data_IF_123179808518
#
_entry.id   IF_123179808518
#
_cell.length_a   1.000
_cell.length_b   1.000
_cell.length_c   1.000
_cell.angle_alpha   90.00
_cell.angle_beta   90.00
_cell.angle_gamma   90.00
#
_symmetry.space_group_name_H-M   'P 1'
#
loop_
_entity.id
_entity.type
_entity.pdbx_description
1 polymer ?
#
# COMPACT_ATOMS: atom_id res chain seq x y z
N UNK A 1 25.01 -18.02 2.39
CA UNK A 1 25.70 -17.13 2.01
C UNK A 1 24.94 -16.08 1.15
N UNK A 2 24.03 -14.84 1.69
CA UNK A 2 24.12 -13.67 1.17
C UNK A 2 23.96 -12.20 2.31
N UNK A 3 25.18 -11.28 1.83
CA UNK A 3 24.98 -10.06 2.69
C UNK A 3 23.69 -9.37 1.83
N UNK A 4 22.63 -9.12 2.61
CA UNK A 4 21.87 -7.99 2.01
C UNK A 4 22.54 -6.78 2.50
N UNK A 5 22.79 -6.40 1.88
CA UNK A 5 23.03 -4.85 1.92
C UNK A 5 21.49 -3.94 1.99
N UNK A 6 21.24 -2.67 2.61
CA UNK A 6 20.34 -1.99 3.00
C UNK A 6 19.94 -1.17 1.18
N UNK A 7 18.82 -2.28 0.54
CA UNK A 7 18.61 -2.13 -0.63
C UNK A 7 17.38 -1.08 -0.76
N UNK A 8 17.66 0.23 -0.92
CA UNK A 8 16.94 1.43 -0.75
C UNK A 8 16.34 1.02 -2.30
N UNK A 9 14.73 1.09 -2.47
CA UNK A 9 14.53 0.80 -3.76
C UNK A 9 13.23 1.91 -3.92
N UNK A 10 12.89 2.38 -5.21
CA UNK A 10 11.55 3.28 -4.90
C UNK A 10 10.53 1.93 -5.92
N UNK A 11 9.43 1.84 -5.64
CA UNK A 11 7.89 1.66 -5.90
C UNK A 11 6.84 2.39 -6.35
N UNK A 12 6.76 1.93 -7.47
CA UNK A 12 5.68 2.60 -7.92
C UNK A 12 4.38 1.84 -8.01
N UNK A 13 3.46 2.49 -7.15
CA UNK A 13 2.02 1.91 -7.26
C UNK A 13 0.47 2.50 -8.10
N UNK A 14 -0.45 1.51 -8.77
CA UNK A 14 -0.87 1.73 -9.26
C UNK A 14 -2.33 0.66 -9.03
N UNK A 15 -3.29 1.85 -8.74
CA UNK A 15 -4.60 1.07 -8.30
C UNK A 15 -5.85 1.65 -9.86
N UNK A 16 -6.09 0.48 -10.33
CA UNK A 16 -7.55 0.92 -10.78
C UNK A 16 -8.42 0.17 -10.31
N UNK A 17 -10.07 0.53 -10.65
CA UNK A 17 -10.95 0.17 -10.07
C UNK A 17 -11.67 0.19 -10.94
N UNK A 18 -12.75 -1.20 -11.94
CA UNK A 18 -13.74 -1.39 -12.59
C UNK A 18 -14.43 -1.61 -11.94
N UNK A 19 -15.74 -0.84 -12.48
CA UNK A 19 -17.12 -0.82 -12.08
C UNK A 19 -18.10 -1.09 -13.53
N UNK A 20 -19.09 -1.65 -13.42
CA UNK A 20 -19.66 -1.81 -14.06
C UNK A 20 -20.11 -0.79 -15.70
N UNK A 21 -20.18 0.68 -15.40
CA UNK A 21 -20.30 1.70 -15.81
C UNK A 21 -19.11 2.00 -16.59
N UNK A 22 -17.83 2.12 -15.83
CA UNK A 22 -16.29 3.09 -16.07
C UNK A 22 -15.25 2.11 -15.27
N UNK A 23 -14.04 2.16 -16.12
CA UNK A 23 -13.00 1.99 -15.36
C UNK A 23 -12.56 3.40 -14.71
N UNK A 24 -12.02 3.10 -13.56
CA UNK A 24 -11.72 4.11 -12.73
C UNK A 24 -10.32 4.28 -11.98
N UNK A 25 -9.36 4.68 -12.89
CA UNK A 25 -8.00 4.99 -12.02
C UNK A 25 -7.78 5.75 -10.59
N UNK A 26 -7.70 5.00 -9.30
CA UNK A 26 -8.03 5.48 -8.42
C UNK A 26 -6.50 6.23 -7.86
N UNK A 27 -5.59 5.66 -8.07
CA UNK A 27 -4.47 6.07 -7.55
C UNK A 27 -3.45 5.43 -8.19
N UNK A 28 -1.75 6.70 -8.00
CA UNK A 28 -0.48 6.22 -8.43
C UNK A 28 0.20 7.08 -7.60
N UNK A 29 1.18 6.42 -6.83
CA UNK A 29 2.14 6.98 -6.36
C UNK A 29 3.47 5.81 -5.98
N UNK A 30 4.84 6.94 -5.27
CA UNK A 30 5.52 6.31 -5.81
C UNK A 30 6.16 6.18 -3.96
N UNK A 31 6.64 4.81 -3.08
CA UNK A 31 7.42 5.00 -2.14
C UNK A 31 8.79 4.55 -2.11
N UNK A 32 9.44 5.08 -1.33
CA UNK A 32 10.64 5.05 -1.14
C UNK A 32 10.55 3.83 0.46
N UNK A 33 11.62 2.44 0.17
CA UNK A 33 11.34 1.98 0.79
C UNK A 33 12.95 0.98 1.32
N UNK A 34 13.23 0.92 2.71
CA UNK A 34 14.62 0.36 2.71
C UNK A 34 14.11 -0.96 3.64
N UNK A 35 15.13 -2.17 3.21
CA UNK A 35 14.80 -3.31 3.91
C UNK A 35 16.23 -4.08 4.15
N UNK A 36 16.19 -4.67 5.69
CA UNK A 36 16.88 -5.30 6.21
C UNK A 36 16.36 -6.66 7.14
N UNK A 37 17.47 -7.29 6.42
CA UNK A 37 16.61 -9.37 7.05
C UNK A 37 17.75 -9.25 8.68
N UNK A 38 16.47 -9.74 9.58
CA UNK A 38 16.89 -9.92 10.62
C UNK A 38 16.63 -10.97 11.10
N UNK A 39 17.44 -12.08 10.44
CA UNK A 39 17.31 -14.14 10.67
C UNK A 39 17.65 -13.99 11.95
N UNK A 40 16.65 -14.69 12.57
CA UNK A 40 15.64 -15.18 12.60
C UNK A 40 14.28 -14.65 12.76
N UNK A 41 14.45 -13.31 13.39
CA UNK A 41 13.10 -12.98 13.66
C UNK A 41 12.47 -11.90 12.68
N UNK A 42 12.51 -12.15 11.53
CA UNK A 42 12.08 -11.64 10.59
C UNK A 42 12.87 -10.56 9.54
N UNK A 43 12.29 -9.01 9.43
CA UNK A 43 13.02 -7.96 8.77
C UNK A 43 12.32 -6.60 9.31
N UNK A 44 13.48 -5.84 9.21
CA UNK A 44 13.38 -4.64 9.62
C UNK A 44 13.25 -3.92 8.15
N UNK A 45 11.69 -3.54 8.26
CA UNK A 45 11.51 -2.51 6.79
C UNK A 45 11.09 -0.84 7.07
N UNK A 46 11.65 0.04 6.35
CA UNK A 46 11.70 1.37 6.27
C UNK A 46 10.95 2.44 5.71
N UNK A 47 10.17 2.29 6.21
CA UNK A 47 8.95 3.34 4.82
C UNK A 47 9.32 4.64 5.09
N UNK A 48 10.50 5.24 4.03
CA UNK A 48 11.33 6.29 4.05
C UNK A 48 10.29 7.08 3.44
N UNK A 49 9.74 7.11 2.27
CA UNK A 49 8.98 8.60 1.86
C UNK A 49 7.95 8.05 0.78
N UNK A 50 7.00 8.70 0.58
CA UNK A 50 5.64 8.22 -0.24
C UNK A 50 5.49 9.72 -0.97
N UNK A 51 5.68 10.08 -2.65
CA UNK A 51 5.65 10.78 -3.00
C UNK A 51 5.26 10.70 -4.26
N UNK A 52 4.84 11.94 -5.46
CA UNK A 52 4.18 11.58 -6.85
C UNK A 52 3.16 10.91 -6.30
N UNK A 53 2.23 11.46 -5.48
CA UNK A 53 0.61 11.05 -5.23
C UNK A 53 -0.57 11.42 -5.66
N UNK A 54 -1.50 10.75 -6.96
CA UNK A 54 -2.18 11.49 -7.83
C UNK A 54 -3.52 10.50 -7.28
N UNK A 55 -4.58 11.02 -7.41
CA UNK A 55 -5.68 9.85 -6.89
C UNK A 55 -6.57 10.90 -8.34
N UNK A 56 -7.06 10.32 -9.41
CA UNK A 56 -7.89 10.67 -9.83
C UNK A 56 -9.12 10.55 -9.53
N UNK A 57 -9.90 11.65 -9.67
CA UNK A 57 -10.92 12.35 -9.26
C UNK A 57 -10.47 13.24 -7.77
N UNK A 58 -9.77 13.58 -7.33
CA UNK A 58 -9.43 14.50 -6.34
C UNK A 58 -9.08 16.05 -7.03
N UNK A 59 -10.10 17.04 -7.06
CA UNK A 59 -9.65 18.07 -7.67
C UNK A 59 -9.04 18.61 -7.19
N UNK A 60 -7.79 18.86 -7.42
CA UNK A 60 -6.59 19.75 -6.88
C UNK A 60 -7.32 21.22 -6.06
N UNK A 61 -7.23 20.77 -4.93
CA UNK A 61 -7.60 21.57 -3.95
C UNK A 61 -6.66 22.11 -2.97
N UNK A 62 -6.80 23.09 -2.47
CA UNK A 62 -5.89 23.68 -1.23
C UNK A 62 -5.85 22.24 0.08
N UNK A 63 -7.10 22.09 0.26
CA UNK A 63 -7.38 20.68 1.22
C UNK A 63 -6.24 19.16 0.90
N UNK A 64 -6.51 19.09 -0.31
CA UNK A 64 -5.88 18.05 -0.87
C UNK A 64 -4.43 18.13 -0.77
N UNK A 65 -3.94 19.14 -1.13
CA UNK A 65 -2.37 19.67 -0.07
C UNK A 65 -2.27 19.29 1.19
N UNK A 66 -3.07 20.02 1.88
CA UNK A 66 -2.82 19.62 3.42
C UNK A 66 -3.05 18.59 4.09
N UNK A 67 -3.70 17.45 3.36
CA UNK A 67 -3.69 16.13 3.28
C UNK A 67 -3.07 14.94 3.23
N UNK A 68 -1.81 15.63 2.22
CA UNK A 68 -1.36 15.38 1.43
C UNK A 68 0.63 15.35 2.61
N UNK A 69 0.52 16.84 2.62
CA UNK A 69 1.23 17.22 4.04
C UNK A 69 1.32 16.72 5.12
N UNK A 70 -0.22 16.82 5.68
CA UNK A 70 -0.36 15.65 7.06
C UNK A 70 0.08 14.32 6.83
N UNK A 71 -0.30 13.42 5.96
CA UNK A 71 0.27 11.97 5.19
C UNK A 71 1.81 11.99 5.37
N UNK A 72 2.31 13.31 4.67
CA UNK A 72 4.09 12.91 4.67
C UNK A 72 4.39 13.51 6.11
N UNK A 73 4.12 13.69 7.14
CA UNK A 73 4.77 14.07 8.60
C UNK A 73 4.40 12.19 9.06
N UNK A 74 3.90 11.11 8.80
CA UNK A 74 3.92 9.75 9.25
C UNK A 74 5.40 9.21 8.85
N UNK A 75 5.99 9.80 7.54
CA UNK A 75 7.09 9.25 7.62
C UNK A 75 8.62 9.90 8.10
N UNK A 76 9.69 9.20 8.17
CA UNK A 76 10.39 7.98 7.79
C UNK A 76 8.91 6.58 9.05
N UNK A 77 8.66 5.49 8.57
CA UNK A 77 7.74 5.13 9.39
C UNK A 77 8.99 3.10 9.73
N UNK A 78 9.42 2.82 10.50
CA UNK A 78 10.24 1.79 11.14
C UNK A 78 9.25 0.79 11.49
N UNK A 79 9.33 -0.26 10.50
CA UNK A 79 8.70 -2.00 10.86
C UNK A 79 9.85 -2.56 10.79
N UNK A 80 9.46 -3.35 12.26
CA UNK A 80 9.36 -4.61 12.63
C UNK A 80 8.74 -6.14 12.20
N UNK A 81 8.72 -6.54 10.87
CA UNK A 81 7.94 -7.58 10.70
C UNK A 81 8.30 -9.29 10.68
N UNK A 82 7.14 -9.45 11.17
CA UNK A 82 7.18 -11.17 11.24
C UNK A 82 7.87 -11.53 9.83
N UNK A 83 8.40 -13.26 10.29
CA UNK A 83 8.92 -13.47 9.11
C UNK A 83 7.41 -14.03 7.76
N UNK A 84 6.48 -14.01 8.88
CA UNK A 84 5.36 -14.44 7.62
C UNK A 84 4.38 -13.10 7.28
N UNK A 85 5.24 -12.08 6.93
CA UNK A 85 4.85 -10.84 6.43
C UNK A 85 4.03 -9.84 7.78
N UNK A 86 3.54 -9.97 8.63
CA UNK A 86 2.79 -9.27 9.82
C UNK A 86 3.72 -7.86 10.57
N UNK A 87 3.20 -6.95 10.40
CA UNK A 87 3.68 -5.77 11.25
C UNK A 87 3.73 -6.43 13.08
N UNK A 88 4.80 -6.46 13.59
CA UNK A 88 4.97 -7.13 14.83
C UNK A 88 4.96 -5.87 15.64
N UNK A 89 5.95 -4.61 15.37
CA UNK A 89 6.11 -3.41 15.82
C UNK A 89 6.40 -2.49 14.71
N UNK A 90 5.70 -0.90 15.20
CA UNK A 90 6.32 0.17 14.63
C UNK A 90 7.33 0.52 15.56
N UNK A 91 8.86 0.91 15.28
CA UNK A 91 9.92 1.18 16.10
C UNK A 91 9.52 2.95 16.76
N UNK A 92 9.39 3.26 15.73
CA UNK A 92 9.54 4.65 15.96
C UNK A 92 7.92 5.14 16.24
N UNK A 93 7.13 4.92 17.04
CA UNK A 93 5.89 4.90 16.88
C UNK A 93 5.32 6.47 17.64
N UNK A 94 5.76 6.82 18.92
CA UNK A 94 6.07 8.06 19.35
C UNK A 94 7.05 9.08 18.73
N UNK A 95 7.74 8.89 17.82
CA UNK A 95 8.16 9.72 17.17
C UNK A 95 7.46 10.23 16.07
N UNK A 96 6.55 9.29 15.53
CA UNK A 96 5.61 9.46 14.55
C UNK A 96 4.76 10.16 14.85
N UNK A 97 4.18 10.20 16.25
CA UNK A 97 2.96 10.54 16.94
C UNK A 97 3.26 11.77 17.07
N UNK A 98 4.44 12.28 17.71
CA UNK A 98 4.73 14.02 17.84
C UNK A 98 4.59 14.39 16.55
N UNK A 99 5.66 14.12 15.63
CA UNK A 99 6.00 14.85 14.36
C UNK A 99 4.24 14.59 13.87
N UNK A 100 3.38 14.18 13.74
CA UNK A 100 1.72 14.01 13.51
C UNK A 100 1.58 15.32 14.25
N UNK A 101 1.48 14.96 15.62
CA UNK A 101 0.66 15.89 16.30
C UNK A 101 1.29 17.58 16.18
N UNK A 102 2.73 17.63 15.95
CA UNK A 102 3.43 18.97 15.63
C UNK A 102 2.84 19.55 14.23
N UNK A 103 3.46 18.58 12.96
CA UNK A 103 2.31 18.77 11.58
C UNK A 103 0.59 19.64 11.79
N UNK A 104 0.02 18.81 12.30
CA UNK A 104 -1.54 19.15 12.69
C UNK A 104 -1.38 20.50 13.22
N UNK A 105 -1.19 20.48 14.34
CA UNK A 105 -1.05 22.15 14.88
C UNK A 105 -0.15 23.17 14.02
N UNK A 106 0.71 22.89 13.59
CA UNK A 106 1.13 23.49 12.34
C UNK A 106 -0.24 24.22 11.27
N UNK A 107 -0.46 23.03 10.91
CA UNK A 107 -1.23 23.62 9.99
C UNK A 107 -2.47 23.84 9.76
N UNK A 108 -3.14 23.96 11.43
CA UNK A 108 -4.67 23.87 12.00
C UNK A 108 -4.17 25.56 12.00
N UNK A 109 -3.03 26.36 12.32
CA UNK A 109 -2.49 27.38 12.51
C UNK A 109 -2.82 28.29 10.94
N UNK A 110 -2.11 27.71 9.94
CA UNK A 110 -2.18 28.12 8.65
C UNK A 110 -3.38 28.00 8.09
N UNK A 111 -4.45 27.25 8.45
CA UNK A 111 -5.88 26.92 7.71
C UNK A 111 -6.91 26.14 8.80
N UNK A 112 -7.36 27.53 9.38
CA UNK A 112 -7.86 27.17 10.64
C UNK A 112 -9.85 27.33 10.73
N UNK A 113 -9.87 26.09 9.63
CA UNK A 113 -11.52 25.49 8.91
C UNK A 113 -11.80 24.48 9.74
N UNK A 114 -13.10 24.77 9.97
CA UNK A 114 -13.69 23.41 10.86
C UNK A 114 -13.61 22.39 9.69
N UNK A 115 -13.53 22.49 8.41
CA UNK A 115 -14.04 20.97 8.13
C UNK A 115 -12.65 20.34 8.20
N UNK A 116 -11.62 21.16 8.15
CA UNK A 116 -9.85 20.72 8.31
C UNK A 116 -10.15 20.01 9.84
N UNK A 117 -10.30 20.89 10.85
CA UNK A 117 -10.31 20.60 11.97
C UNK A 117 -10.81 19.29 12.49
N UNK A 118 -12.14 18.37 11.85
CA UNK A 118 -12.44 17.65 11.92
C UNK A 118 -11.72 16.26 11.28
N UNK A 119 -11.28 16.72 9.84
CA UNK A 119 -10.62 15.79 9.21
C UNK A 119 -9.60 15.67 9.98
N UNK A 120 -8.60 16.67 10.41
CA UNK A 120 -7.49 15.93 11.50
C UNK A 120 -8.32 15.05 12.51
N UNK A 121 -8.74 15.72 13.30
CA UNK A 121 -9.40 14.91 14.71
C UNK A 121 -9.67 13.47 14.53
N UNK A 122 -10.09 13.05 13.31
CA UNK A 122 -10.85 11.47 12.51
C UNK A 122 -9.37 10.90 12.40
N UNK A 123 -8.34 11.77 11.33
CA UNK A 123 -7.14 11.08 11.07
C UNK A 123 -6.54 10.75 12.64
N UNK A 124 -6.20 11.49 14.08
CA UNK A 124 -5.57 11.62 14.88
C UNK A 124 -6.94 10.08 15.67
N UNK A 125 -7.33 9.34 15.42
CA UNK A 125 -7.81 8.12 15.76
C UNK A 125 -6.93 7.17 15.58
N UNK A 126 -6.23 6.87 14.24
CA UNK A 126 -5.41 5.96 13.59
C UNK A 126 -3.93 6.21 14.57
N UNK A 127 -3.39 7.33 15.72
CA UNK A 127 -2.35 7.17 16.65
C UNK A 127 -2.88 7.30 17.88
N UNK A 128 -3.94 6.96 18.18
CA UNK A 128 -4.50 6.70 19.81
C UNK A 128 -3.53 5.58 20.36
N UNK A 129 -3.12 4.96 19.85
CA UNK A 129 -1.75 3.69 20.05
C UNK A 129 -0.88 3.03 18.82
N UNK A 130 -0.51 2.32 19.32
CA UNK A 130 0.80 1.45 18.19
C UNK A 130 -0.10 0.90 17.41
N UNK A 131 -1.50 0.13 18.10
CA UNK A 131 -2.46 -1.19 17.19
C UNK A 131 -3.42 -0.51 16.54
N UNK A 132 -4.10 0.59 16.36
CA UNK A 132 -4.64 1.57 15.52
C UNK A 132 -3.74 2.13 14.60
N UNK A 133 -2.16 2.24 14.38
CA UNK A 133 -1.47 2.84 13.53
C UNK A 133 -1.41 1.60 12.76
N UNK A 134 -0.85 0.73 13.24
CA UNK A 134 -0.57 -0.87 12.58
C UNK A 134 -2.01 -1.54 11.89
N UNK A 135 -3.00 -0.80 12.20
CA UNK A 135 -4.68 -1.29 11.35
C UNK A 135 -4.79 -0.98 10.67
N UNK A 136 -3.93 0.81 10.66
CA UNK A 136 -4.39 1.79 9.68
C UNK A 136 -3.53 1.59 8.42
N UNK A 137 -1.92 1.73 9.00
CA UNK A 137 -0.89 1.20 7.38
C UNK A 137 -1.48 0.01 6.80
N UNK A 138 -1.98 -1.38 7.49
CA UNK A 138 -2.65 -2.06 6.69
C UNK A 138 -3.70 -2.00 5.69
N UNK A 139 -4.55 -0.85 5.83
CA UNK A 139 -5.80 -0.09 4.92
C UNK A 139 -4.78 0.28 3.56
N UNK A 140 -3.81 0.23 3.64
CA UNK A 140 -2.85 0.61 2.07
C UNK A 140 -2.63 -0.75 1.46
N UNK A 141 -2.96 -0.66 0.16
CA UNK A 141 -2.67 -1.82 -0.30
C UNK A 141 -1.18 -2.57 -0.88
N UNK A 142 -0.69 -1.15 -0.68
CA UNK A 142 1.05 -1.24 -1.09
C UNK A 142 1.64 -2.28 -0.21
N UNK A 143 1.28 -1.30 1.38
CA UNK A 143 2.29 -2.36 2.49
C UNK A 143 1.59 -3.55 2.68
N UNK A 144 -0.06 -3.55 2.84
CA UNK A 144 -0.26 -4.83 2.96
C UNK A 144 0.44 -5.87 1.65
N UNK A 145 0.43 -5.35 0.59
CA UNK A 145 0.83 -6.83 -0.41
C UNK A 145 2.28 -6.86 -0.81
N UNK A 146 2.89 -5.60 -0.11
CA UNK A 146 4.39 -5.93 -0.30
C UNK A 146 5.28 -6.68 0.72
N UNK A 147 4.63 -6.48 2.05
CA UNK A 147 4.87 -6.89 3.10
C UNK A 147 4.40 -8.62 3.63
N UNK A 148 3.58 -8.89 2.72
CA UNK A 148 2.44 -10.16 2.57
C UNK A 148 3.43 -11.37 1.52
N UNK A 149 3.42 -10.60 0.49
CA UNK A 149 4.27 -11.40 -0.80
C UNK A 149 5.75 -11.47 -0.35
N UNK A 150 6.44 -10.24 -0.13
CA UNK A 150 7.90 -10.84 0.74
C UNK A 150 8.02 -11.85 1.48
N UNK A 151 7.10 -12.45 2.40
CA UNK A 151 7.34 -13.51 2.94
C UNK A 151 6.76 -14.91 2.42
N UNK A 152 6.38 -15.09 1.37
CA UNK A 152 6.38 -15.80 0.62
C UNK A 152 4.98 -16.91 1.38
N UNK A 153 5.14 -16.68 2.20
CA UNK A 153 3.34 -17.09 2.86
C UNK A 153 2.05 -17.30 2.39
N UNK A 154 1.24 -18.02 2.60
CA UNK A 154 -0.15 -17.49 2.79
C UNK A 154 -0.52 -16.57 3.64
N UNK A 155 -1.73 -15.62 2.81
CA UNK A 155 -2.28 -14.50 3.66
C UNK A 155 -3.63 -13.92 3.80
N UNK A 156 -3.72 -13.32 4.74
CA UNK A 156 -5.05 -12.58 3.89
C UNK A 156 -5.30 -10.92 3.43
N UNK A 157 -5.52 -10.81 2.74
CA UNK A 157 -5.84 -9.33 1.90
C UNK A 157 -6.86 -8.92 1.99
N UNK A 158 -7.19 -7.80 2.48
CA UNK A 158 -8.66 -6.80 2.60
C UNK A 158 -8.40 -5.86 1.63
N UNK A 159 -9.48 -5.58 0.61
CA UNK A 159 -9.94 -4.59 -0.07
C UNK A 159 -10.89 -3.65 0.86
N UNK A 160 -9.90 -2.03 1.69
CA UNK A 160 -11.09 -1.44 2.07
C UNK A 160 -11.69 -0.70 0.63
N UNK A 161 -13.22 -0.07 1.22
CA UNK A 161 -13.24 0.87 -0.11
C UNK A 161 -13.80 0.31 -1.23
N UNK A 162 -13.90 -1.31 -1.22
CA UNK A 162 -14.34 -1.88 -2.41
C UNK A 162 -15.56 -2.94 -2.01
N UNK A 163 -16.50 -2.96 -3.25
CA UNK A 163 -16.58 -2.51 -4.45
C UNK A 163 -17.10 -1.34 -3.91
N UNK A 164 -17.17 -0.80 -2.91
CA UNK A 164 -17.53 0.84 -2.79
C UNK A 164 -17.26 1.59 -1.48
N UNK A 165 -17.13 2.57 -1.79
CA UNK A 165 -16.83 3.25 -0.27
C UNK A 165 -17.22 2.53 0.86
N UNK A 166 -16.70 2.60 1.97
CA UNK A 166 -17.06 2.44 3.51
C UNK A 166 -17.28 0.59 3.25
N UNK A 167 -16.85 0.10 2.48
CA UNK A 167 -17.37 -1.92 2.21
C UNK A 167 -15.86 -2.04 2.64
N UNK A 168 -15.91 -3.34 2.68
CA UNK A 168 -14.40 -4.21 2.99
C UNK A 168 -15.05 -5.83 1.98
N UNK A 169 -14.06 -5.88 1.32
CA UNK A 169 -13.76 -7.49 0.97
C UNK A 169 -12.37 -8.18 1.35
N UNK A 170 -12.99 -8.95 1.82
CA UNK A 170 -11.18 -9.68 2.64
C UNK A 170 -11.60 -11.36 1.58
N UNK A 171 -9.71 -12.05 1.72
CA UNK A 171 -9.85 -12.54 0.66
C UNK A 171 -8.57 -13.45 1.34
N UNK A 172 -8.85 -14.44 1.51
CA UNK A 172 -7.23 -15.42 1.34
C UNK A 172 -6.79 -16.31 0.12
N UNK A 173 -5.70 -15.74 0.77
CA UNK A 173 -4.62 -15.85 -0.58
C UNK A 173 -3.87 -17.09 -0.20
N UNK A 174 -3.99 -18.24 -0.91
CA UNK A 174 -2.88 -19.28 -1.05
C UNK A 174 -2.38 -19.77 -2.22
N UNK A 175 -0.52 -20.21 -2.18
CA UNK A 175 -0.02 -20.24 -2.82
C UNK A 175 -0.24 -21.43 -3.88
N UNK A 176 -0.69 -21.24 -5.25
CA UNK A 176 -0.80 -21.91 -6.25
C UNK A 176 0.22 -22.61 -6.86
N UNK A 177 1.31 -21.69 -6.99
CA UNK A 177 2.91 -21.81 -7.55
C UNK A 177 3.79 -21.24 -6.86
N UNK A 178 5.09 -22.05 -7.14
CA UNK A 178 5.73 -21.53 -6.80
C UNK A 178 7.27 -21.76 -7.47
N UNK A 179 7.56 -20.71 -8.30
CA UNK A 179 8.79 -20.80 -9.41
C UNK A 179 9.88 -20.49 -8.79
N UNK A 180 11.27 -20.28 -9.46
CA UNK A 180 12.32 -20.02 -8.70
C UNK A 180 12.45 -18.19 -8.17
N UNK A 181 11.65 -18.00 -9.30
CA UNK A 181 11.72 -16.04 -8.86
C UNK A 181 10.37 -15.79 -8.71
N UNK A 182 9.38 -16.55 -8.73
CA UNK A 182 7.87 -15.87 -8.96
C UNK A 182 6.90 -16.77 -8.12
N UNK A 183 6.23 -15.78 -7.26
CA UNK A 183 4.97 -16.86 -6.69
C UNK A 183 4.00 -16.13 -7.33
N UNK A 184 2.77 -17.16 -7.00
CA UNK A 184 1.65 -17.21 -7.94
C UNK A 184 0.35 -17.42 -6.78
N UNK A 185 -0.47 -16.66 -6.54
CA UNK A 185 -1.52 -16.94 -5.56
C UNK A 185 -2.87 -16.85 -5.82
N UNK A 186 -4.00 -17.67 -5.57
CA UNK A 186 -5.08 -17.73 -5.82
C UNK A 186 -5.68 -16.77 -4.70
N UNK A 187 -6.67 -16.15 -4.76
CA UNK A 187 -7.26 -15.59 -4.01
C UNK A 187 -8.99 -16.13 -3.80
N UNK A 188 -9.20 -16.56 -2.48
CA UNK A 188 -10.41 -16.67 -2.35
C UNK A 188 -11.50 -16.01 -1.33
N UNK A 189 -12.43 -16.25 -1.02
CA UNK A 189 -13.27 -15.43 0.40
C UNK A 189 -12.58 -15.90 1.40
N UNK A 190 -12.43 -15.10 2.46
CA UNK A 190 -11.97 -15.51 3.54
C UNK A 190 -13.05 -15.74 4.37
N UNK A 191 -14.31 -15.34 3.93
CA UNK A 191 -14.95 -15.82 5.01
C UNK A 191 -16.44 -16.37 4.26
N UNK A 192 -17.48 -16.88 4.77
CA UNK A 192 -18.19 -17.67 3.91
C UNK A 192 -19.55 -16.88 3.43
N UNK A 193 -19.88 -15.78 3.97
CA UNK A 193 -20.95 -14.99 3.85
C UNK A 193 -20.62 -13.49 4.46
N UNK A 194 -21.95 -12.59 3.51
CA UNK A 194 -22.61 -12.43 2.41
C UNK A 194 -22.48 -10.75 1.94
N UNK A 195 -22.72 -11.25 0.78
CA UNK A 195 -23.61 -10.21 -0.10
C UNK A 195 -22.79 -10.58 -1.60
N UNK A 196 -21.88 -10.99 -1.85
CA UNK A 196 -21.33 -11.34 -3.55
C UNK A 196 -21.55 -12.60 -3.47
N UNK A 197 -22.21 -12.80 -5.12
CA UNK A 197 -22.43 -14.45 -5.12
C UNK A 197 -20.77 -15.24 -5.69
N UNK A 198 -19.50 -14.14 -6.09
CA UNK A 198 -18.82 -14.91 -6.73
C UNK A 198 -17.47 -13.87 -6.29
N UNK A 199 -16.16 -14.16 -5.32
CA UNK A 199 -15.11 -13.61 -5.40
C UNK A 199 -13.79 -14.08 -5.87
N UNK A 200 -13.14 -13.73 -6.26
CA UNK A 200 -12.04 -14.62 -7.09
C UNK A 200 -10.59 -13.18 -7.11
N UNK A 201 -9.75 -14.12 -6.94
CA UNK A 201 -8.54 -13.16 -7.27
C UNK A 201 -7.31 -13.65 -7.84
N UNK A 202 -6.22 -13.15 -8.04
CA UNK A 202 -4.76 -13.91 -8.83
C UNK A 202 -3.83 -12.38 -8.01
N UNK A 203 -2.69 -13.27 -7.78
CA UNK A 203 -1.58 -11.98 -6.90
C UNK A 203 -0.50 -13.63 -8.21
N UNK A 204 0.62 -12.19 -7.99
CA UNK A 204 1.83 -12.62 -9.19
C UNK A 204 2.41 -11.72 -8.58
N UNK A 205 3.86 -12.35 -7.67
CA UNK A 205 4.84 -11.37 -7.30
C UNK A 205 5.74 -11.97 -7.82
N UNK A 206 7.04 -10.85 -8.07
CA UNK A 206 8.22 -11.37 -8.99
C UNK A 206 9.75 -11.05 -7.87
N UNK A 207 10.28 -11.79 -8.18
CA UNK A 207 11.62 -11.66 -7.39
C UNK A 207 13.12 -11.29 -7.76
N UNK A 208 13.40 -10.54 -7.66
CA UNK A 208 14.68 -10.46 -8.28
C UNK A 208 15.91 -11.36 -8.20
N UNK A 209 16.70 -11.52 -9.50
CA UNK A 209 18.07 -12.52 -8.88
C UNK A 209 18.72 -12.19 -7.45
N UNK A 210 18.58 -11.08 -6.98
CA UNK A 210 19.03 -10.59 -5.50
C UNK A 210 18.16 -10.89 -4.26
N UNK A 211 17.02 -11.84 -4.72
CA UNK A 211 16.14 -12.32 -3.45
C UNK A 211 15.18 -10.83 -3.28
N UNK A 212 15.28 -9.98 -3.60
CA UNK A 212 14.86 -8.55 -3.71
C UNK A 212 13.29 -8.73 -4.23
N UNK A 213 11.47 -8.21 -3.76
CA UNK A 213 10.33 -8.32 -4.44
C UNK A 213 10.88 -7.16 -5.63
N UNK A 214 10.72 -7.56 -7.09
CA UNK A 214 10.56 -6.36 -7.66
C UNK A 214 9.52 -6.15 -8.49
N UNK A 215 8.43 -6.83 -8.20
CA UNK A 215 6.98 -6.41 -8.55
C UNK A 215 5.71 -6.90 -8.22
N UNK A 216 4.38 -6.55 -8.13
CA UNK A 216 3.83 -7.08 -7.89
C UNK A 216 2.57 -7.26 -8.78
N UNK A 217 1.50 -8.14 -9.60
CA UNK A 217 0.32 -7.56 -9.79
C UNK A 217 -0.28 -8.75 -9.57
N UNK A 218 -1.66 -8.05 -9.39
CA UNK A 218 -3.07 -8.27 -7.99
C UNK A 218 -4.37 -7.50 -8.81
N UNK A 219 -4.95 -9.12 -8.74
CA UNK A 219 -6.32 -8.73 -9.17
C UNK A 219 -7.60 -9.26 -9.06
N UNK A 220 -8.54 -8.41 -8.24
CA UNK A 220 -9.51 -8.87 -7.40
C UNK A 220 -10.82 -8.61 -7.95
N UNK A 221 -11.92 -9.79 -7.92
CA UNK A 221 -12.79 -9.88 -8.96
C UNK A 221 -14.39 -9.83 -7.88
N UNK A 222 -15.20 -9.56 -8.02
CA UNK A 222 -16.55 -9.80 -7.26
C UNK A 222 -18.07 -9.20 -8.12
N UNK A 223 -18.59 -10.62 -8.00
CA UNK A 223 -19.80 -10.22 -8.67
C UNK A 223 -20.95 -10.04 -7.59
N UNK A 224 -21.36 -8.81 -8.32
CA UNK A 224 -22.65 -8.74 -7.36
C UNK A 224 -24.15 -8.88 -7.78
N UNK A 225 -24.96 -8.53 -6.89
CA UNK A 225 -26.37 -9.02 -7.21
C UNK A 225 -26.69 -8.44 -9.02
N UNK A 226 -27.53 -8.83 -9.61
CA UNK A 226 -27.54 -8.49 -11.33
C UNK A 226 -26.38 -8.74 -12.28
N UNK A 227 -25.48 -9.80 -12.07
CA UNK A 227 -24.19 -10.06 -12.91
C UNK A 227 -23.71 -8.95 -13.13
N UNK A 228 -23.44 -7.66 -12.42
CA UNK A 228 -22.76 -6.76 -12.61
C UNK A 228 -21.21 -7.40 -11.82
N UNK A 229 -20.08 -7.10 -12.38
CA UNK A 229 -18.60 -7.34 -12.16
C UNK A 229 -17.88 -6.02 -11.50
N UNK A 230 -17.46 -6.26 -10.64
CA UNK A 230 -16.27 -5.27 -9.54
C UNK A 230 -15.29 -5.96 -9.91
N UNK A 231 -14.07 -5.14 -10.33
CA UNK A 231 -12.43 -5.43 -10.70
C UNK A 231 -11.72 -4.51 -9.69
N UNK A 232 -11.03 -5.06 -9.05
CA UNK A 232 -9.71 -3.93 -8.48
C UNK A 232 -8.58 -4.62 -9.05
N UNK A 233 -7.60 -3.63 -9.97
CA UNK A 233 -6.51 -4.39 -10.14
C UNK A 233 -5.17 -3.33 -9.60
N UNK A 234 -4.36 -3.97 -9.14
CA UNK A 234 -2.88 -3.20 -8.32
C UNK A 234 -1.92 -3.71 -8.78
N UNK A 235 -0.90 -2.73 -9.34
CA UNK A 235 0.42 -3.39 -9.90
C UNK A 235 1.33 -2.70 -9.26
N UNK A 236 2.29 -2.85 -8.58
CA UNK A 236 3.28 -2.93 -8.13
C UNK A 236 4.93 -3.00 -8.75
N UNK A 237 5.62 -1.97 -9.05
CA UNK A 237 6.87 -2.44 -9.47
C UNK A 237 7.79 -1.45 -9.05
N UNK A 238 9.06 -2.01 -9.14
CA UNK A 238 10.06 -0.91 -9.03
C UNK A 238 10.64 -0.22 -10.16
N UNK A 239 10.88 1.24 -9.88
CA UNK A 239 11.72 2.12 -10.61
C UNK A 239 13.08 1.45 -10.64
N UNK A 240 13.69 1.36 -11.99
CA UNK A 240 15.15 1.34 -11.58
C UNK A 240 15.55 2.82 -12.09
N UNK A 241 16.65 2.88 -10.78
CA UNK A 241 17.90 4.00 -11.44
C UNK A 241 18.12 4.07 -12.30
N UNK A 242 17.86 3.93 -13.90
CA UNK A 242 18.01 3.54 -14.61
C UNK A 242 16.87 3.69 -16.26
N UNK A 243 16.36 4.93 -16.32
CA UNK A 243 15.86 5.56 -17.51
C UNK A 243 16.30 6.66 -17.66
N UNK A 244 17.65 7.41 -17.95
CA UNK A 244 17.62 8.76 -17.77
C UNK A 244 17.61 8.72 -18.91
N UNK A 245 16.00 9.42 -19.62
CA UNK A 245 15.41 10.30 -20.96
C UNK A 245 16.91 10.89 -21.52
N UNK A 246 17.19 9.51 -22.95
CA UNK A 246 18.03 10.17 -23.80
C UNK A 246 17.32 11.29 -24.22
N UNK A 247 17.96 12.33 -23.67
CA UNK A 247 17.95 13.77 -24.76
C UNK A 247 18.14 13.47 -26.10
N UNK A 248 17.11 13.31 -27.07
CA UNK A 248 17.57 13.42 -27.97
C UNK A 248 17.93 15.05 -28.38
N UNK A 249 19.24 15.31 -28.55
CA UNK A 249 19.95 15.87 -29.29
C UNK A 249 19.61 15.51 -31.27
N UNK A 250 18.43 16.50 -31.58
CA UNK A 250 18.19 17.13 -32.99
C UNK A 250 18.17 18.08 -32.84
N UNK A 251 20.12 18.77 -33.05
CA UNK A 251 19.94 19.84 -34.39
C UNK A 251 19.96 18.99 -35.60
N UNK A 252 19.16 19.78 -35.77
CA UNK A 252 19.31 20.43 -37.69
C UNK A 252 17.94 21.45 -38.15
#
# INVERSE_FOLDING_TARGET
MTFFRPLSRIYLTRIRQIIPEKTVRQYTGKTLLEMDEMRPDGFRCLLLRRYDVQIEHAASSVVNTLMIDLGESLYPIELNVHPDGKIRKIVNFEEIRKRRMDKAAELLNHFPTMNFRKYIEMAQENLIDEKALQKALLRDSFIQLFLSCASGYPFCYTCDNFPQKGLKSSYYCNIEKKETNTFVYVARPAFSYPSYKVMEGNIVSEVSAEGSLSGIKAGFTLLGKGGKAYKREIDISVLDKGSTTTRNNTNL
#
